data_IF_763544143055
#
_entry.id   IF_763544143055
#
_cell.length_a   1.000
_cell.length_b   1.000
_cell.length_c   1.000
_cell.angle_alpha   90.00
_cell.angle_beta   90.00
_cell.angle_gamma   90.00
#
_symmetry.space_group_name_H-M   'P 1'
#
loop_
_entity.id
_entity.type
_entity.pdbx_description
1 polymer ?
#
# COMPACT_ATOMS: atom_id res chain seq x y z
N UNK A 1 15.22 -9.80 12.14
CA UNK A 1 13.76 -9.31 11.63
C UNK A 1 13.78 -9.21 10.24
N UNK A 2 13.10 -9.85 9.36
CA UNK A 2 13.16 -10.11 7.94
C UNK A 2 12.16 -9.17 7.18
N UNK A 3 12.96 -7.87 6.95
CA UNK A 3 11.94 -6.98 5.84
C UNK A 3 11.57 -8.07 5.02
N UNK A 4 10.03 -8.16 5.12
CA UNK A 4 8.90 -8.53 4.06
C UNK A 4 9.26 -7.96 2.71
N UNK A 5 9.37 -8.20 2.16
CA UNK A 5 10.43 -7.10 0.67
C UNK A 5 8.67 -7.69 -0.45
N UNK A 6 8.65 -6.48 -0.41
CA UNK A 6 7.35 -6.41 -1.48
C UNK A 6 7.50 -6.34 -2.33
N UNK A 7 7.16 -6.93 -3.77
CA UNK A 7 7.34 -6.85 -4.97
C UNK A 7 6.79 -5.33 -5.48
N UNK A 8 7.54 -4.28 -6.39
CA UNK A 8 7.06 -3.18 -6.59
C UNK A 8 5.68 -3.31 -7.51
N UNK A 9 5.45 -4.56 -7.75
CA UNK A 9 3.75 -4.47 -8.51
C UNK A 9 2.94 -4.35 -7.30
N UNK A 10 3.44 -4.63 -6.42
CA UNK A 10 2.24 -5.32 -5.08
C UNK A 10 2.07 -3.70 -4.44
N UNK A 11 3.24 -2.98 -4.46
CA UNK A 11 3.42 -1.44 -3.95
C UNK A 11 2.16 -0.70 -4.82
N UNK A 12 2.85 -0.93 -6.59
CA UNK A 12 2.29 0.19 -6.74
C UNK A 12 0.24 -0.20 -7.06
N UNK A 13 -0.23 -1.50 -7.39
CA UNK A 13 -1.22 -1.71 -7.08
C UNK A 13 -2.12 -1.47 -5.87
N UNK A 14 -1.87 -1.32 -5.06
CA UNK A 14 -1.72 -0.85 -3.44
C UNK A 14 -2.05 0.64 -3.98
N UNK A 15 -0.83 1.53 -3.90
CA UNK A 15 -0.82 2.65 -3.95
C UNK A 15 -2.07 3.17 -4.91
N UNK A 16 -2.33 2.80 -5.87
CA UNK A 16 -3.16 2.47 -6.93
C UNK A 16 -4.71 2.90 -6.50
N UNK A 17 -5.43 1.42 -5.86
CA UNK A 17 -6.52 1.44 -5.16
C UNK A 17 -6.46 2.28 -3.73
N UNK A 18 -5.67 2.66 -3.33
CA UNK A 18 -6.11 3.64 -1.95
C UNK A 18 -5.85 4.89 -3.02
N UNK A 19 -5.75 5.36 -3.84
CA UNK A 19 -5.80 6.56 -4.68
C UNK A 19 -7.25 6.49 -5.35
N UNK A 20 -7.59 5.76 -5.88
CA UNK A 20 -9.03 5.62 -6.32
C UNK A 20 -9.99 5.62 -5.11
N UNK A 21 -9.56 5.23 -3.80
CA UNK A 21 -10.45 5.86 -3.01
C UNK A 21 -11.64 4.87 -2.75
N UNK A 22 -12.09 3.54 -3.44
CA UNK A 22 -13.27 2.83 -3.63
C UNK A 22 -12.86 2.11 -1.97
N UNK A 23 -11.39 1.89 -1.13
CA UNK A 23 -10.86 0.97 -0.33
C UNK A 23 -9.59 1.63 0.70
N UNK A 24 -10.75 2.12 1.97
CA UNK A 24 -9.75 1.87 3.25
C UNK A 24 -8.36 2.04 2.87
N UNK A 25 -6.57 2.48 3.09
CA UNK A 25 -5.51 1.73 3.68
C UNK A 25 -5.59 0.62 4.54
N UNK A 26 -6.47 -0.12 5.64
CA UNK A 26 -6.80 -0.95 5.91
C UNK A 26 -7.43 -2.05 5.23
N UNK A 27 -8.29 -2.19 4.79
CA UNK A 27 -9.14 -2.75 4.05
C UNK A 27 -8.44 -3.78 2.65
N UNK A 28 -7.04 -2.38 2.02
CA UNK A 28 -6.78 -3.02 0.98
C UNK A 28 -5.12 -3.64 1.90
N UNK A 29 -4.72 -3.52 3.05
CA UNK A 29 -3.57 -3.76 3.51
C UNK A 29 -4.33 -5.07 4.16
N UNK A 30 -5.58 -5.46 4.78
CA UNK A 30 -6.22 -7.13 4.59
C UNK A 30 -6.63 -7.53 3.63
N UNK A 31 -7.01 -6.82 2.09
CA UNK A 31 -6.98 -8.03 1.14
C UNK A 31 -5.08 -8.00 0.52
N UNK A 32 -4.00 -7.51 0.41
CA UNK A 32 -2.92 -7.58 0.54
C UNK A 32 -2.00 -7.89 1.56
N UNK A 33 -2.27 -8.41 2.38
CA UNK A 33 -1.75 -9.23 3.47
C UNK A 33 -0.55 -8.60 4.26
N UNK A 34 -0.71 -7.03 3.31
CA UNK A 34 0.33 -6.04 4.26
C UNK A 34 -0.60 -5.01 5.43
N UNK A 35 0.72 -4.28 6.06
CA UNK A 35 0.63 -3.67 6.85
C UNK A 35 -0.52 -2.28 6.73
N UNK A 36 -1.22 -1.41 7.34
CA UNK A 36 -2.01 -0.38 7.14
C UNK A 36 -0.99 0.56 7.22
N UNK A 37 0.03 1.01 7.58
CA UNK A 37 0.93 1.66 8.06
C UNK A 37 1.81 2.06 6.80
N UNK A 38 1.47 0.38 6.60
CA UNK A 38 2.73 0.98 5.03
C UNK A 38 1.96 1.55 3.99
N UNK A 39 0.70 0.94 3.58
CA UNK A 39 0.16 1.60 2.82
C UNK A 39 -0.24 3.06 2.77
N UNK A 40 -0.33 3.52 3.98
CA UNK A 40 -0.53 4.88 3.92
C UNK A 40 1.17 5.83 3.96
N UNK A 41 2.37 4.92 3.87
CA UNK A 41 3.52 5.59 3.82
C UNK A 41 3.66 5.50 2.55
N UNK A 42 2.90 4.14 1.47
CA UNK A 42 3.32 4.10 0.13
C UNK A 42 2.80 5.48 -0.24
N UNK A 43 1.38 5.75 0.00
CA UNK A 43 0.82 6.72 -0.54
C UNK A 43 1.25 8.13 -0.73
N UNK A 44 1.97 8.50 0.40
CA UNK A 44 2.89 9.21 0.58
C UNK A 44 4.02 9.48 0.01
N UNK A 45 5.15 8.09 -0.31
CA UNK A 45 6.10 8.42 -1.19
C UNK A 45 5.64 8.61 -2.46
N UNK A 46 4.53 8.24 -2.90
CA UNK A 46 3.63 8.48 -4.49
C UNK A 46 3.44 10.03 -4.48
N UNK A 47 2.76 10.44 -3.59
CA UNK A 47 2.45 11.80 -3.84
C UNK A 47 3.57 13.09 -3.89
N UNK A 48 4.67 12.51 -2.67
CA UNK A 48 5.98 13.02 -2.59
C UNK A 48 6.97 12.95 -3.39
N UNK A 49 6.65 12.30 -4.83
CA UNK A 49 7.40 12.02 -5.89
C UNK A 49 7.35 12.67 -7.09
#
# INVERSE_FOLDING_TARGET
MAKKRYSPKVKFQVVLEALTGEKTPGQIAKQYGIHPNSVGLWKKEFLER
#
